data_IF_967296433712
#
_entry.id   IF_967296433712
#
_cell.length_a   1.000
_cell.length_b   1.000
_cell.length_c   1.000
_cell.angle_alpha   90.00
_cell.angle_beta   90.00
_cell.angle_gamma   90.00
#
_symmetry.space_group_name_H-M   'P 1'
#
loop_
_entity.id
_entity.type
_entity.pdbx_description
1 polymer ?
#
# COMPACT_ATOMS: atom_id res chain seq x y z
N UNK A 1 18.45 0.28 -33.89
CA UNK A 1 17.64 0.58 -33.74
C UNK A 1 16.90 -0.89 -32.69
N UNK A 2 17.37 -1.72 -32.72
CA UNK A 2 16.88 -2.85 -31.67
C UNK A 2 17.43 -2.60 -30.22
N UNK A 3 18.53 -1.72 -29.82
CA UNK A 3 18.42 -1.46 -28.27
C UNK A 3 17.82 0.00 -27.82
N UNK A 4 16.89 0.78 -28.90
CA UNK A 4 15.97 1.54 -28.36
C UNK A 4 14.88 1.16 -27.79
N UNK A 5 13.98 0.12 -28.77
CA UNK A 5 12.70 -0.67 -28.06
C UNK A 5 12.94 -1.43 -27.35
N UNK A 6 14.24 -2.09 -26.57
CA UNK A 6 14.52 -2.85 -25.07
C UNK A 6 14.95 -1.47 -24.09
N UNK A 7 14.95 -0.60 -23.87
CA UNK A 7 15.29 0.98 -23.37
C UNK A 7 13.74 1.47 -22.88
N UNK A 8 12.95 1.53 -24.05
CA UNK A 8 11.84 2.45 -23.63
C UNK A 8 10.58 1.39 -23.05
N UNK A 9 10.14 -0.28 -23.08
CA UNK A 9 9.92 -0.86 -22.23
C UNK A 9 10.37 -1.04 -20.88
N UNK A 10 11.56 -1.21 -20.70
CA UNK A 10 12.13 -0.98 -19.34
C UNK A 10 12.08 0.41 -18.53
N UNK A 11 11.64 1.47 -19.50
CA UNK A 11 11.56 2.82 -18.84
C UNK A 11 10.13 2.85 -18.06
N UNK A 12 8.97 2.07 -19.23
CA UNK A 12 7.70 1.67 -18.99
C UNK A 12 7.56 1.01 -18.04
N UNK A 13 8.22 -0.18 -17.94
CA UNK A 13 8.05 -1.16 -16.65
C UNK A 13 8.43 0.04 -15.00
N UNK A 14 9.62 0.56 -15.03
CA UNK A 14 9.92 1.66 -14.26
C UNK A 14 9.06 2.49 -13.75
N UNK A 15 8.51 2.92 -14.56
CA UNK A 15 7.30 4.04 -14.17
C UNK A 15 5.96 3.58 -13.74
N UNK A 16 5.82 2.16 -14.03
CA UNK A 16 4.49 1.22 -13.90
C UNK A 16 5.26 1.33 -12.38
N UNK A 17 5.87 0.55 -12.31
CA UNK A 17 6.50 -0.04 -10.80
C UNK A 17 6.87 1.37 -9.67
N UNK A 18 7.06 2.33 -9.98
CA UNK A 18 7.00 3.94 -9.75
C UNK A 18 5.21 4.15 -9.47
N UNK A 19 4.59 4.40 -10.26
CA UNK A 19 3.85 4.48 -9.74
C UNK A 19 2.75 3.62 -9.02
N UNK A 20 2.32 2.32 -9.23
CA UNK A 20 2.24 1.36 -7.95
C UNK A 20 2.77 1.53 -6.40
N UNK A 21 4.16 1.82 -6.61
CA UNK A 21 4.98 2.24 -5.27
C UNK A 21 4.09 3.62 -4.08
N UNK A 22 4.05 4.83 -5.55
CA UNK A 22 3.91 5.99 -5.27
C UNK A 22 2.15 6.23 -4.85
N UNK A 23 1.49 5.30 -5.63
CA UNK A 23 -0.09 5.72 -5.46
C UNK A 23 -0.69 4.06 -4.64
N UNK A 24 -0.40 3.05 -4.51
CA UNK A 24 -0.76 2.46 -4.10
C UNK A 24 -0.88 2.05 -2.38
N UNK A 25 0.05 2.59 -2.21
CA UNK A 25 -0.03 3.28 -0.57
C UNK A 25 -1.13 4.01 -0.11
N UNK A 26 -1.36 5.49 -0.47
CA UNK A 26 -2.13 6.48 -0.64
C UNK A 26 -3.89 5.82 -0.34
N UNK A 27 -3.77 5.09 -1.53
CA UNK A 27 -4.94 4.26 -1.93
C UNK A 27 -5.60 3.30 -1.06
N UNK A 28 -4.61 2.54 -0.36
CA UNK A 28 -4.56 1.43 0.65
C UNK A 28 -5.19 2.63 2.22
N UNK A 29 -4.26 3.62 2.07
CA UNK A 29 -4.29 4.39 3.24
C UNK A 29 -6.31 4.69 3.27
N UNK A 30 -6.00 5.38 1.89
CA UNK A 30 -7.50 6.19 1.99
C UNK A 30 -8.72 5.35 2.33
N UNK A 31 -8.31 4.29 1.71
CA UNK A 31 -9.18 3.01 1.89
C UNK A 31 -9.59 2.86 3.29
N UNK A 32 -8.44 2.78 4.07
CA UNK A 32 -8.81 2.68 5.32
C UNK A 32 -9.26 3.40 6.31
N UNK A 33 -10.09 4.95 6.07
CA UNK A 33 -10.99 5.57 6.33
C UNK A 33 -12.53 5.69 5.99
N UNK A 34 -12.62 4.61 5.05
CA UNK A 34 -14.15 4.34 4.28
C UNK A 34 -14.50 3.44 5.30
N UNK A 35 -15.71 3.82 6.33
CA UNK A 35 -16.64 3.25 7.47
C UNK A 35 -17.24 2.31 6.34
N UNK A 36 -17.07 0.85 6.68
CA UNK A 36 -18.36 -0.07 6.08
C UNK A 36 -19.49 -0.07 6.53
N UNK A 37 -20.32 -0.04 5.97
CA UNK A 37 -21.70 0.25 6.66
C UNK A 37 -22.56 -1.49 6.40
N UNK A 38 -21.65 -2.76 6.12
CA UNK A 38 -21.89 -3.81 6.23
C UNK A 38 -20.62 -4.73 6.32
N UNK A 39 -21.03 -5.90 6.88
CA UNK A 39 -20.10 -6.64 7.57
C UNK A 39 -19.17 -7.19 5.91
N UNK A 40 -20.08 -7.74 4.87
CA UNK A 40 -19.20 -7.69 3.73
C UNK A 40 -18.41 -6.87 3.25
N UNK A 41 -19.06 -5.99 3.25
CA UNK A 41 -17.83 -4.70 2.57
C UNK A 41 -16.52 -4.29 3.34
N UNK A 42 -17.00 -4.89 4.60
CA UNK A 42 -15.67 -4.64 5.45
C UNK A 42 -14.26 -5.97 4.78
N UNK A 43 -14.84 -7.32 4.33
CA UNK A 43 -13.67 -7.89 3.57
C UNK A 43 -13.45 -7.60 2.72
N UNK A 44 -14.58 -6.72 1.87
CA UNK A 44 -13.76 -6.32 0.53
C UNK A 44 -13.11 -5.12 0.52
N UNK A 45 -12.85 -4.49 1.33
CA UNK A 45 -12.14 -3.30 1.85
C UNK A 45 -10.77 -3.53 2.12
N UNK A 46 -11.40 -4.79 3.16
CA UNK A 46 -9.54 -5.44 3.79
C UNK A 46 -8.86 -6.01 2.50
N UNK A 47 -9.61 -6.57 1.79
CA UNK A 47 -8.98 -7.42 1.01
C UNK A 47 -8.35 -6.56 -0.72
N UNK A 48 -9.22 -4.76 -0.52
CA UNK A 48 -8.73 -3.92 -1.45
C UNK A 48 -7.40 -3.28 -1.17
N UNK A 49 -7.14 -3.24 0.65
CA UNK A 49 -6.30 -2.79 0.87
C UNK A 49 -4.83 -3.03 0.87
N UNK A 50 -5.46 -5.19 1.38
CA UNK A 50 -3.85 -5.68 1.17
C UNK A 50 -3.85 -5.63 -0.78
N UNK A 51 -4.16 -5.76 -1.68
CA UNK A 51 -3.97 -5.65 -3.03
C UNK A 51 -3.12 -4.43 -3.33
N UNK A 52 -3.81 -3.48 -2.81
CA UNK A 52 -2.63 -1.96 -3.27
C UNK A 52 -1.73 -1.86 -2.42
N UNK A 53 -1.32 -2.83 -0.95
CA UNK A 53 -0.26 -2.32 0.02
C UNK A 53 0.69 -3.62 -0.27
N UNK A 54 0.71 -4.61 -0.80
CA UNK A 54 1.16 -5.49 -0.82
C UNK A 54 2.46 -5.32 -1.65
N UNK A 55 1.85 -4.75 -3.38
CA UNK A 55 2.38 -4.73 -4.53
C UNK A 55 3.48 -3.23 -3.75
N UNK A 56 2.99 -2.30 -3.39
CA UNK A 56 3.80 -0.90 -2.97
C UNK A 56 4.64 -1.16 -1.81
N UNK A 57 4.47 -2.31 -1.11
CA UNK A 57 5.36 -2.47 0.12
C UNK A 57 6.91 -3.39 -0.81
N UNK A 58 6.30 -4.93 -1.75
CA UNK A 58 7.27 -5.00 -2.63
C UNK A 58 7.95 -4.28 -3.42
N UNK A 59 7.22 -3.69 -4.42
CA UNK A 59 8.21 -2.56 -4.53
C UNK A 59 8.99 -1.45 -4.27
N UNK A 60 8.10 -0.95 -3.37
CA UNK A 60 9.16 -0.23 -2.49
C UNK A 60 10.13 -0.75 -1.94
N UNK A 61 10.32 -1.69 -1.14
CA UNK A 61 12.11 -2.37 -1.34
C UNK A 61 12.59 -2.59 -2.07
N UNK A 62 12.44 -3.20 -2.95
CA UNK A 62 13.18 -2.79 -4.61
C UNK A 62 13.54 -1.84 -4.29
N UNK A 63 13.00 -0.57 -4.61
CA UNK A 63 13.48 0.55 -5.37
C UNK A 63 14.45 1.33 -3.74
N UNK A 64 14.32 0.76 -2.44
CA UNK A 64 15.20 1.18 -1.60
C UNK A 64 16.45 0.40 -1.65
N UNK A 65 16.33 -0.97 -2.49
CA UNK A 65 17.63 -2.20 -1.77
C UNK A 65 18.36 -1.77 -3.57
N UNK A 66 17.80 -1.11 -4.61
CA UNK A 66 18.28 -1.10 -5.59
C UNK A 66 19.32 -0.46 -5.49
N UNK A 67 20.78 0.00 -6.41
CA UNK A 67 21.48 0.69 -6.57
C UNK A 67 21.25 2.04 -7.39
N UNK A 68 20.08 2.29 -7.24
CA UNK A 68 19.70 3.90 -7.27
C UNK A 68 19.84 5.18 -6.85
N UNK A 69 20.01 6.15 -7.43
CA UNK A 69 20.29 7.50 -6.82
C UNK A 69 19.14 7.80 -5.62
N UNK A 70 19.61 8.67 -4.84
CA UNK A 70 18.71 8.89 -3.90
C UNK A 70 17.20 9.13 -3.85
N UNK A 71 16.66 10.09 -4.64
CA UNK A 71 15.58 9.69 -5.51
C UNK A 71 14.43 8.88 -5.47
N UNK A 72 15.30 7.63 -6.33
CA UNK A 72 14.93 6.54 -5.95
C UNK A 72 14.35 5.54 -4.91
N UNK A 73 15.28 5.61 -3.98
CA UNK A 73 15.67 5.38 -1.93
C UNK A 73 14.28 6.17 -1.93
N UNK A 74 13.95 7.27 -2.15
CA UNK A 74 12.70 8.22 -0.96
C UNK A 74 11.35 7.96 -1.64
N UNK A 75 11.28 7.32 -3.68
CA UNK A 75 10.19 7.00 -3.40
C UNK A 75 9.76 5.81 -2.96
N UNK A 76 10.82 4.58 -2.64
CA UNK A 76 10.28 3.51 -2.32
C UNK A 76 10.05 3.42 -0.71
N UNK A 77 10.85 4.22 -0.15
CA UNK A 77 10.35 4.82 1.00
C UNK A 77 9.37 5.00 1.52
N UNK A 78 8.99 6.34 0.79
CA UNK A 78 7.50 6.78 0.96
C UNK A 78 6.25 5.36 0.76
N UNK A 79 6.52 4.49 -0.27
CA UNK A 79 5.26 3.61 -0.82
C UNK A 79 5.42 2.48 0.14
N UNK A 80 6.83 2.80 1.07
CA UNK A 80 6.99 1.22 1.64
C UNK A 80 6.21 1.49 2.72
N UNK A 81 5.98 2.78 3.81
CA UNK A 81 6.15 3.93 4.41
C UNK A 81 4.52 3.68 4.64
N UNK A 82 3.92 4.24 4.02
CA UNK A 82 2.47 4.74 3.38
C UNK A 82 1.92 3.22 3.48
N UNK A 83 2.24 2.39 2.78
CA UNK A 83 1.68 1.38 2.48
C UNK A 83 1.85 -0.06 3.89
N UNK A 84 2.34 0.17 4.74
CA UNK A 84 2.83 -0.81 5.94
C UNK A 84 2.02 0.18 6.85
N UNK A 85 1.72 1.49 7.04
CA UNK A 85 1.11 2.16 7.66
C UNK A 85 -0.44 1.72 7.67
N UNK A 86 -1.04 1.97 6.63
CA UNK A 86 -2.28 1.56 5.95
C UNK A 86 -2.75 -0.03 6.09
N UNK A 87 -1.79 -0.80 6.21
CA UNK A 87 -1.83 -2.34 6.66
C UNK A 87 -2.35 -2.29 8.18
N UNK A 88 -1.14 -1.82 8.57
CA UNK A 88 -1.55 -2.00 10.04
C UNK A 88 -2.53 -1.05 11.09
N UNK A 89 -2.77 0.00 10.13
CA UNK A 89 -4.08 0.38 10.76
C UNK A 89 -5.44 -0.13 10.45
N UNK A 90 -5.45 -0.99 9.23
CA UNK A 90 -6.45 -2.17 8.75
C UNK A 90 -6.37 -3.23 9.81
N UNK A 91 -5.36 -3.80 10.07
CA UNK A 91 -5.25 -4.70 10.90
C UNK A 91 -5.81 -4.48 12.92
N UNK A 92 -5.13 -3.12 13.14
CA UNK A 92 -5.91 -2.66 14.05
C UNK A 92 -7.35 -2.62 14.46
N UNK A 93 -7.80 -1.94 12.95
CA UNK A 93 -9.26 -1.78 13.46
C UNK A 93 -10.23 -3.22 12.75
N UNK A 94 -9.44 -4.45 12.40
CA UNK A 94 -9.92 -5.82 12.54
C UNK A 94 -9.86 -6.53 13.78
N UNK A 95 -9.00 -6.07 14.52
CA UNK A 95 -8.85 -6.50 16.27
C UNK A 95 -9.70 -5.71 16.94
N UNK A 96 -10.12 -4.49 17.14
CA UNK A 96 -10.72 -3.81 17.45
C UNK A 96 -12.43 -3.89 17.16
N UNK A 97 -12.72 -4.71 15.68
CA UNK A 97 -13.96 -4.51 16.04
C UNK A 97 -14.62 -6.04 16.54
N UNK A 98 -13.48 -6.76 16.82
CA UNK A 98 -13.29 -8.47 17.74
C UNK A 98 -13.71 -8.34 19.09
N UNK A 99 -13.36 -7.57 19.73
CA UNK A 99 -13.41 -6.44 21.18
C UNK A 99 -14.48 -5.99 21.52
N UNK A 100 -15.48 -6.69 21.70
CA UNK A 100 -16.96 -5.93 21.65
C UNK A 100 -17.00 -4.93 23.49
N UNK A 101 -16.33 -5.75 24.50
CA UNK A 101 -15.77 -5.48 26.17
C UNK A 101 -15.10 -4.10 26.09
N UNK A 102 -15.15 -3.18 25.06
CA UNK A 102 -14.14 -2.26 25.42
C UNK A 102 -15.88 -0.84 25.35
N UNK A 103 -17.28 -1.05 25.23
CA UNK A 103 -18.07 -0.87 25.05
C UNK A 103 -19.13 -1.00 26.48
N UNK A 104 -19.00 -1.46 27.13
CA UNK A 104 -19.01 -1.61 28.53
C UNK A 104 -18.46 -1.18 29.56
N UNK A 105 -17.33 -0.06 29.71
CA UNK A 105 -17.08 0.46 30.46
C UNK A 105 -16.87 1.98 30.24
N UNK A 106 -17.52 2.51 30.05
CA UNK A 106 -18.33 4.26 29.98
C UNK A 106 -19.66 4.58 30.75
N UNK A 107 -19.49 4.06 32.03
CA UNK A 107 -20.73 4.88 33.21
C UNK A 107 -19.97 5.64 33.75
#
# INVERSE_FOLDING_TARGET
MLYGLTMESLAFLVALMAAITVVGGPIALGLTFIEPAKSSLNKLRVGAVILFSLPAIFIGVIFMTANIGLGGRLYGLFGFGVSTFALYRTIKQMRGNRNPDKGLIQD
#
